data_IF_874661065457
#
_entry.id   IF_874661065457
#
_cell.length_a   1.000
_cell.length_b   1.000
_cell.length_c   1.000
_cell.angle_alpha   90.00
_cell.angle_beta   90.00
_cell.angle_gamma   90.00
#
_symmetry.space_group_name_H-M   'P 1'
#
loop_
_entity.id
_entity.type
_entity.pdbx_description
1 polymer ?
#
# COMPACT_ATOMS: atom_id res chain seq x y z
N UNK A 1 -23.12 -6.36 -14.65
CA UNK A 1 -22.00 -5.27 -15.58
C UNK A 1 -21.43 -4.06 -15.01
N UNK A 2 -20.25 -3.86 -14.05
CA UNK A 2 -20.07 -2.43 -13.83
C UNK A 2 -20.12 -1.46 -14.98
N UNK A 3 -21.21 -1.59 -15.64
CA UNK A 3 -21.54 -0.69 -16.34
C UNK A 3 -22.23 0.88 -15.43
N UNK A 4 -21.47 1.98 -15.72
CA UNK A 4 -22.11 2.91 -14.84
C UNK A 4 -21.45 3.23 -13.62
N UNK A 5 -20.69 4.74 -13.01
CA UNK A 5 -20.51 4.88 -12.01
C UNK A 5 -22.14 5.92 -11.49
N UNK A 6 -22.62 5.06 -10.26
CA UNK A 6 -23.79 5.29 -9.62
C UNK A 6 -24.12 6.61 -9.61
N UNK A 7 -25.37 7.58 -10.18
CA UNK A 7 -25.18 8.97 -9.85
C UNK A 7 -25.26 9.35 -8.95
N UNK A 8 -25.12 8.80 -7.76
CA UNK A 8 -24.80 8.88 -6.38
C UNK A 8 -23.73 8.91 -5.60
N UNK A 9 -22.54 8.92 -6.25
CA UNK A 9 -20.92 8.83 -5.76
C UNK A 9 -21.23 10.56 -5.45
N UNK A 10 -20.28 11.24 -4.64
CA UNK A 10 -19.93 11.98 -4.39
C UNK A 10 -18.53 12.21 -4.95
N UNK A 11 -18.24 14.02 -5.26
CA UNK A 11 -16.84 14.29 -5.75
C UNK A 11 -16.04 14.94 -4.45
N UNK A 12 -14.80 14.29 -4.11
CA UNK A 12 -14.44 15.05 -3.39
C UNK A 12 -12.62 15.25 -3.64
N UNK A 13 -11.86 15.39 -3.00
CA UNK A 13 -10.66 15.90 -3.10
C UNK A 13 -10.15 14.86 -1.84
N UNK A 14 -9.15 14.03 -2.18
CA UNK A 14 -8.69 12.98 -1.24
C UNK A 14 -8.42 13.41 -0.24
N UNK A 15 -7.26 15.08 0.05
CA UNK A 15 -7.29 15.46 1.35
C UNK A 15 -8.54 15.62 2.49
N UNK A 16 -9.94 16.03 1.79
CA UNK A 16 -10.77 16.06 2.44
C UNK A 16 -11.41 14.89 3.16
N UNK A 17 -11.10 13.94 2.75
CA UNK A 17 -10.82 12.00 3.48
C UNK A 17 -9.91 11.65 3.93
N UNK A 18 -8.61 12.34 4.15
CA UNK A 18 -7.47 11.48 4.59
C UNK A 18 -6.54 12.66 5.93
N UNK A 19 -6.20 11.70 6.70
CA UNK A 19 -4.66 12.23 7.87
C UNK A 19 -4.16 11.77 6.54
N UNK A 20 -3.47 12.58 6.20
CA UNK A 20 -1.79 12.36 5.25
C UNK A 20 -0.42 12.38 6.63
N UNK A 21 0.15 11.31 6.59
CA UNK A 21 1.56 11.59 7.62
C UNK A 21 2.81 11.35 6.62
N UNK A 22 3.97 12.51 6.62
CA UNK A 22 4.77 12.45 5.62
C UNK A 22 5.82 11.67 6.58
N UNK A 23 6.42 10.77 6.41
CA UNK A 23 7.71 10.47 7.33
C UNK A 23 9.28 11.10 7.50
N UNK A 24 9.75 10.82 8.15
CA UNK A 24 10.83 11.24 8.51
C UNK A 24 12.17 10.16 8.60
N UNK A 25 13.10 10.50 8.24
CA UNK A 25 14.32 9.38 8.39
C UNK A 25 15.21 9.61 9.76
N UNK A 26 15.76 8.66 10.32
CA UNK A 26 16.79 8.90 11.22
C UNK A 26 18.37 8.85 11.07
N UNK A 27 19.04 9.32 11.38
CA UNK A 27 20.76 9.08 11.57
C UNK A 27 20.80 7.45 11.87
N UNK A 28 21.74 6.57 11.51
CA UNK A 28 22.21 5.31 11.50
C UNK A 28 22.57 5.08 13.38
N UNK A 29 23.06 6.23 13.97
CA UNK A 29 23.01 5.68 15.34
C UNK A 29 21.28 5.64 16.10
N UNK A 30 20.19 5.97 15.59
CA UNK A 30 19.02 6.58 16.42
C UNK A 30 18.08 5.30 15.77
N UNK A 31 18.45 4.40 14.60
CA UNK A 31 17.79 2.46 14.95
C UNK A 31 18.96 1.71 15.17
N UNK A 32 18.00 0.75 15.04
CA UNK A 32 18.86 -0.97 15.34
C UNK A 32 17.73 -1.52 14.78
N UNK A 33 18.62 -3.09 14.81
CA UNK A 33 18.37 -4.53 14.10
C UNK A 33 17.93 -5.54 15.01
N UNK A 34 18.08 -5.06 16.27
CA UNK A 34 17.92 -5.46 17.52
C UNK A 34 16.52 -6.01 18.23
N UNK A 35 15.35 -5.32 17.49
CA UNK A 35 14.48 -4.94 18.09
C UNK A 35 13.66 -4.08 18.77
N UNK A 36 14.82 -3.47 19.43
CA UNK A 36 14.55 -2.39 20.86
C UNK A 36 14.05 -1.06 19.73
N UNK A 37 12.81 -0.84 20.60
CA UNK A 37 11.80 0.09 20.17
C UNK A 37 10.91 -0.17 19.90
N UNK A 38 10.02 1.04 18.74
CA UNK A 38 9.11 0.93 17.96
C UNK A 38 9.76 0.17 16.36
N UNK A 39 9.18 -0.72 15.56
CA UNK A 39 9.32 -0.90 14.31
C UNK A 39 9.69 0.25 13.44
N UNK A 40 10.73 0.29 12.39
CA UNK A 40 10.85 1.21 11.78
C UNK A 40 11.01 0.92 10.23
N UNK A 41 10.28 1.52 9.07
CA UNK A 41 9.69 1.57 7.86
C UNK A 41 10.43 2.18 7.10
N UNK A 42 11.29 1.54 6.25
CA UNK A 42 12.70 2.39 5.96
C UNK A 42 12.58 2.86 4.62
N UNK A 43 11.72 2.11 3.43
CA UNK A 43 11.73 2.26 2.44
C UNK A 43 10.43 1.37 1.61
N UNK A 44 10.96 0.91 0.17
CA UNK A 44 9.92 -0.15 -0.46
C UNK A 44 10.88 -1.28 0.00
N UNK A 45 11.97 -1.71 0.21
CA UNK A 45 12.11 -3.12 0.85
C UNK A 45 11.89 -3.24 2.37
N UNK A 46 10.72 -3.06 2.70
CA UNK A 46 9.70 -3.18 3.78
C UNK A 46 8.35 -3.59 3.38
N UNK A 47 8.31 -3.84 1.78
CA UNK A 47 7.47 -4.61 1.17
C UNK A 47 7.66 -5.49 0.66
N UNK A 48 7.01 -6.47 0.98
CA UNK A 48 7.50 -7.86 0.55
C UNK A 48 6.35 -9.03 0.30
N UNK A 49 6.36 -9.43 -0.85
CA UNK A 49 4.72 -9.57 -1.57
C UNK A 49 3.51 -8.89 -0.79
N UNK A 50 3.28 -7.75 -0.96
CA UNK A 50 1.81 -7.12 -0.73
C UNK A 50 1.93 -6.81 0.96
N UNK A 51 3.00 -7.31 1.93
CA UNK A 51 3.10 -7.08 3.09
C UNK A 51 4.29 -6.17 3.45
N UNK A 52 4.33 -5.88 4.90
CA UNK A 52 5.14 -5.25 5.53
C UNK A 52 5.41 -5.98 6.34
N UNK A 53 7.10 -5.70 6.26
CA UNK A 53 8.35 -6.29 6.70
C UNK A 53 9.11 -5.56 7.46
N UNK A 54 9.16 -6.14 8.81
CA UNK A 54 10.09 -5.09 9.51
C UNK A 54 11.45 -5.90 10.02
N UNK A 55 12.25 -4.71 9.91
CA UNK A 55 13.94 -5.24 9.78
C UNK A 55 14.38 -4.18 11.10
N UNK A 56 14.15 -3.29 11.06
CA UNK A 56 14.69 -2.13 11.77
C UNK A 56 13.56 -1.62 12.86
N UNK A 57 14.36 -1.02 13.99
CA UNK A 57 13.17 -0.58 15.13
C UNK A 57 14.28 0.77 15.63
N UNK A 58 13.60 1.61 16.24
CA UNK A 58 14.24 2.59 16.89
C UNK A 58 13.54 3.30 18.03
N UNK A 59 14.12 3.61 19.24
CA UNK A 59 13.48 3.77 20.58
C UNK A 59 13.03 4.70 20.82
N UNK A 60 13.64 6.45 19.40
CA UNK A 60 12.83 7.60 19.35
C UNK A 60 11.77 8.16 17.82
N UNK A 61 10.59 7.06 17.99
CA UNK A 61 9.79 7.26 16.91
C UNK A 61 9.46 9.12 16.92
N UNK A 62 8.96 8.94 15.36
CA UNK A 62 8.69 10.88 15.83
C UNK A 62 7.21 10.91 14.55
N UNK A 63 7.22 9.55 13.50
CA UNK A 63 6.09 9.62 12.07
C UNK A 63 5.57 8.81 12.65
N UNK A 64 3.98 8.37 13.15
CA UNK A 64 3.91 7.28 13.43
C UNK A 64 2.95 7.07 11.91
N UNK A 65 2.69 6.01 12.05
CA UNK A 65 1.59 4.86 10.90
C UNK A 65 1.03 4.18 11.85
N UNK A 66 0.17 3.72 12.26
CA UNK A 66 -0.91 2.71 12.66
C UNK A 66 -1.42 1.75 11.95
N UNK A 67 -1.91 0.47 12.32
CA UNK A 67 -2.68 -0.54 11.76
C UNK A 67 -4.05 -0.27 11.08
N UNK A 68 -3.64 -0.58 9.44
CA UNK A 68 -4.50 0.02 8.63
C UNK A 68 -4.36 1.42 7.85
N UNK A 69 -3.61 2.10 8.03
CA UNK A 69 -2.95 2.82 7.57
C UNK A 69 -2.37 2.48 6.06
N UNK A 70 -2.72 3.14 5.21
CA UNK A 70 -2.46 2.75 4.06
C UNK A 70 -1.11 3.62 3.59
N UNK A 71 -0.09 2.54 3.33
CA UNK A 71 1.24 3.52 2.97
C UNK A 71 1.63 3.56 1.68
N UNK A 72 2.10 4.59 1.18
CA UNK A 72 2.43 4.63 -0.46
C UNK A 72 4.17 4.79 -0.28
N UNK A 73 4.77 4.43 -0.53
CA UNK A 73 6.01 4.74 -1.03
C UNK A 73 6.46 5.96 -2.29
N UNK A 74 6.70 7.42 -1.89
CA UNK A 74 6.75 8.42 -2.24
C UNK A 74 7.75 8.75 -3.27
N UNK A 75 8.99 7.96 -2.51
CA UNK A 75 10.11 8.11 -2.93
C UNK A 75 11.17 7.01 -3.51
N UNK A 76 12.23 7.47 -4.63
CA UNK A 76 13.50 6.00 -4.80
C UNK A 76 12.28 5.08 -5.61
N UNK A 77 12.94 3.80 -5.71
CA UNK A 77 12.76 2.87 -7.32
C UNK A 77 11.70 2.22 -6.67
N UNK A 78 11.07 1.75 -5.53
CA UNK A 78 9.99 1.97 -5.18
C UNK A 78 8.40 2.59 -5.55
N UNK A 79 8.84 3.78 -5.67
CA UNK A 79 8.27 4.70 -6.12
C UNK A 79 6.69 4.65 -6.43
N UNK A 80 5.21 4.72 -5.98
CA UNK A 80 4.19 4.11 -6.57
C UNK A 80 3.96 3.22 -6.15
N UNK A 81 4.42 2.56 -5.25
CA UNK A 81 4.19 1.23 -4.29
C UNK A 81 2.91 1.39 -3.53
N UNK A 82 2.13 0.57 -2.67
CA UNK A 82 1.13 0.74 -1.76
C UNK A 82 1.11 -0.30 -1.24
N UNK A 83 1.05 -0.43 0.21
CA UNK A 83 0.70 -1.65 1.12
C UNK A 83 -0.17 -1.22 1.88
N UNK A 84 -1.11 -1.86 2.93
CA UNK A 84 -1.87 -1.52 3.80
C UNK A 84 -0.55 -2.02 5.47
N UNK A 85 -0.68 -1.61 6.09
CA UNK A 85 0.29 -1.53 7.13
C UNK A 85 -0.33 -2.70 8.33
N UNK A 86 -0.32 -3.88 8.66
CA UNK A 86 0.08 -4.83 8.91
C UNK A 86 0.24 -4.52 10.64
N UNK A 87 1.79 -3.89 11.02
CA UNK A 87 1.89 -3.79 12.24
C UNK A 87 0.81 -2.79 12.91
N UNK A 88 0.97 -2.66 14.58
CA UNK A 88 0.06 -1.69 15.26
C UNK A 88 1.01 0.08 14.96
N UNK A 89 1.86 -0.18 14.90
CA UNK A 89 2.19 0.99 15.44
C UNK A 89 4.28 1.07 14.89
N UNK A 90 4.27 1.68 13.79
CA UNK A 90 5.23 1.87 13.57
C UNK A 90 5.95 3.31 12.81
N UNK A 91 7.34 3.66 13.17
CA UNK A 91 7.60 5.10 12.52
C UNK A 91 8.45 4.64 10.99
N UNK A 92 7.26 6.09 9.86
CA UNK A 92 7.97 5.75 8.87
C UNK A 92 8.84 6.65 8.24
N UNK A 93 9.44 6.24 7.17
CA UNK A 93 10.90 7.09 6.86
C UNK A 93 10.48 8.04 5.88
N UNK A 94 11.73 9.51 5.30
CA UNK A 94 10.79 10.08 4.39
C UNK A 94 10.25 9.76 2.94
N UNK A 95 10.57 8.18 2.76
CA UNK A 95 10.02 7.52 1.57
C UNK A 95 8.52 7.00 1.73
N UNK A 96 8.08 7.12 2.76
CA UNK A 96 6.37 6.76 2.94
C UNK A 96 5.63 8.16 3.19
N UNK A 97 4.48 7.79 2.55
CA UNK A 97 3.41 8.95 3.21
C UNK A 97 2.21 7.64 3.79
N UNK A 98 1.70 8.05 5.31
CA UNK A 98 0.86 7.39 5.69
C UNK A 98 -0.39 7.91 5.83
N UNK A 99 -1.61 7.36 4.55
CA UNK A 99 -2.77 7.98 4.69
C UNK A 99 -3.84 7.01 5.71
N UNK A 100 -4.38 7.56 6.41
CA UNK A 100 -5.09 7.85 7.28
C UNK A 100 -6.55 8.04 6.77
N UNK A 101 -7.81 6.72 6.61
CA UNK A 101 -9.21 7.38 6.09
C UNK A 101 -9.85 8.10 7.69
N UNK A 102 -10.37 9.14 7.08
CA UNK A 102 -11.57 9.89 7.98
C UNK A 102 -12.76 8.88 8.07
N UNK A 103 -13.83 9.14 9.19
CA UNK A 103 -15.07 8.54 9.32
C UNK A 103 -15.77 7.59 7.68
N UNK A 104 -15.85 8.42 7.21
CA UNK A 104 -16.71 8.46 5.83
C UNK A 104 -15.88 7.41 5.05
N UNK A 105 -14.72 6.51 5.05
CA UNK A 105 -13.73 6.00 4.17
C UNK A 105 -13.27 4.90 5.01
N UNK A 106 -13.74 3.93 4.77
CA UNK A 106 -13.36 2.12 5.50
C UNK A 106 -11.51 2.44 5.02
N UNK A 107 -11.29 1.75 5.84
CA UNK A 107 -9.45 1.45 5.69
C UNK A 107 -9.35 0.71 4.52
N UNK A 108 -9.92 -0.05 4.25
CA UNK A 108 -9.35 -1.01 2.48
C UNK A 108 -9.88 -0.20 1.87
N UNK A 109 -11.43 0.68 1.10
CA UNK A 109 -11.37 1.42 0.29
C UNK A 109 -10.09 2.49 0.23
N UNK A 110 -9.55 3.31 1.12
CA UNK A 110 -8.46 3.87 1.17
C UNK A 110 -7.19 3.48 0.08
N UNK A 111 -7.12 1.76 0.96
CA UNK A 111 -6.26 1.03 0.17
C UNK A 111 -6.50 1.18 -1.29
N UNK A 112 -7.15 0.47 -2.03
CA UNK A 112 -7.66 -0.02 -3.25
C UNK A 112 -7.50 1.33 -3.82
N UNK A 113 -8.65 2.85 -4.00
CA UNK A 113 -8.31 3.57 -3.91
C UNK A 113 -6.90 3.95 -4.17
N UNK A 114 -6.06 4.30 -3.11
CA UNK A 114 -4.60 4.68 -3.38
C UNK A 114 -3.88 3.51 -4.74
N UNK A 115 -4.39 2.33 -4.45
CA UNK A 115 -3.46 1.65 -5.21
C UNK A 115 -4.08 2.22 -6.85
N UNK A 116 -4.83 2.37 -6.75
CA UNK A 116 -5.88 3.09 -8.24
C UNK A 116 -4.74 3.91 -8.36
N UNK A 117 -4.87 5.20 -7.83
CA UNK A 117 -4.53 5.98 -7.85
C UNK A 117 -2.73 6.14 -8.35
N UNK A 118 -2.33 5.28 -7.87
CA UNK A 118 -0.77 5.43 -7.56
C UNK A 118 0.11 5.65 -8.98
N UNK A 119 -0.33 4.68 -9.48
CA UNK A 119 0.19 4.90 -11.17
C UNK A 119 0.05 6.57 -11.87
N UNK A 120 -0.87 6.68 -11.74
CA UNK A 120 -1.14 8.31 -12.19
C UNK A 120 -0.95 9.36 -11.41
N UNK A 121 -0.77 9.22 -9.80
CA UNK A 121 0.11 9.95 -9.47
C UNK A 121 1.61 9.83 -9.48
N UNK A 122 2.42 8.80 -9.61
CA UNK A 122 3.56 8.27 -10.22
C UNK A 122 3.77 9.55 -11.67
N UNK A 123 2.87 8.58 -12.17
CA UNK A 123 3.29 9.89 -13.73
C UNK A 123 3.08 11.52 -14.11
N UNK A 124 2.20 11.76 -12.99
CA UNK A 124 2.20 13.00 -12.53
C UNK A 124 3.44 13.77 -11.96
N UNK A 125 4.23 13.07 -11.23
CA UNK A 125 5.32 13.15 -10.89
C UNK A 125 6.89 13.87 -11.62
N UNK A 126 6.74 13.65 -13.13
CA UNK A 126 7.76 13.86 -13.70
C UNK A 126 7.90 15.31 -13.89
N UNK A 127 8.98 15.64 -12.64
CA UNK A 127 9.01 16.73 -12.92
C UNK A 127 11.14 16.83 -12.39
N UNK A 128 11.53 17.95 -12.30
CA UNK A 128 12.60 18.12 -11.66
C UNK A 128 12.90 17.41 -10.28
N UNK A 129 11.90 16.86 -9.56
CA UNK A 129 12.33 15.99 -8.22
C UNK A 129 11.18 15.23 -8.75
N UNK A 130 11.95 13.95 -8.55
CA UNK A 130 11.81 12.60 -8.61
C UNK A 130 10.74 11.49 -7.10
N UNK A 131 9.41 12.04 -7.42
CA UNK A 131 8.54 11.08 -6.28
C UNK A 131 7.28 11.58 -6.31
N UNK A 132 6.77 11.12 -5.69
CA UNK A 132 5.34 11.40 -5.25
C UNK A 132 4.93 12.86 -4.00
N UNK A 133 4.64 14.03 -4.59
CA UNK A 133 4.96 14.73 -3.54
C UNK A 133 3.48 14.77 -2.39
N UNK A 134 3.14 15.21 -1.27
CA UNK A 134 2.14 15.62 -0.53
C UNK A 134 0.68 16.23 -1.35
N UNK A 135 1.31 17.13 -2.32
CA UNK A 135 0.06 18.26 -3.01
C UNK A 135 -0.79 17.17 -3.88
N UNK A 136 0.31 16.13 -4.84
CA UNK A 136 0.19 15.15 -5.62
C UNK A 136 -1.28 14.28 -5.18
N UNK A 137 -0.60 13.98 -3.92
CA UNK A 137 -1.95 13.11 -3.36
C UNK A 137 -3.33 13.65 -2.86
N UNK A 138 -2.93 14.98 -1.95
CA UNK A 138 -4.21 15.24 -1.35
C UNK A 138 -5.10 16.36 -2.34
N UNK A 139 -4.50 16.56 -3.88
CA UNK A 139 -5.47 17.07 -4.73
C UNK A 139 -5.98 15.97 -5.66
N UNK A 140 -5.73 14.66 -5.29
CA UNK A 140 -6.65 14.17 -6.00
C UNK A 140 -8.24 14.03 -6.06
N UNK A 141 -8.90 14.08 -7.09
CA UNK A 141 -10.54 14.49 -7.21
C UNK A 141 -11.02 12.51 -7.20
N UNK A 142 -11.29 12.39 -6.50
CA UNK A 142 -12.26 10.93 -6.45
C UNK A 142 -13.72 10.93 -6.05
N UNK A 143 -14.25 9.83 -6.44
CA UNK A 143 -15.84 9.92 -6.14
C UNK A 143 -15.78 8.62 -5.11
N UNK A 144 -16.53 9.10 -4.32
CA UNK A 144 -17.04 8.52 -2.65
C UNK A 144 -18.25 7.51 -2.97
N UNK A 145 -18.25 6.28 -2.92
CA UNK A 145 -19.36 5.55 -2.45
C UNK A 145 -19.69 5.06 -1.35
N UNK A 146 -21.08 5.47 -0.84
CA UNK A 146 -21.50 5.19 0.48
C UNK A 146 -20.82 4.11 1.35
N UNK A 147 -20.16 4.01 2.52
CA UNK A 147 -19.56 3.17 3.48
C UNK A 147 -20.38 1.39 2.82
N UNK A 148 -21.54 1.38 2.94
CA UNK A 148 -22.24 0.19 2.64
C UNK A 148 -21.61 -0.11 0.87
N UNK A 149 -21.26 0.40 0.38
CA UNK A 149 -20.75 -0.04 -0.98
C UNK A 149 -19.58 0.26 -1.30
N UNK A 150 -18.83 1.04 -0.47
CA UNK A 150 -17.26 0.45 -0.04
C UNK A 150 -17.12 -0.40 0.38
N UNK A 151 -17.70 -1.21 1.71
CA UNK A 151 -17.69 -2.77 1.90
C UNK A 151 -17.61 -3.52 0.79
N UNK A 152 -18.80 -3.28 0.18
CA UNK A 152 -19.36 -4.51 -0.96
C UNK A 152 -18.08 -4.56 -2.10
N UNK A 153 -17.65 -3.73 -2.64
CA UNK A 153 -16.24 -3.53 -3.94
C UNK A 153 -15.43 -3.55 -2.85
N UNK A 154 -15.18 -3.35 -1.56
CA UNK A 154 -13.68 -4.13 -1.20
C UNK A 154 -13.67 -5.66 -0.67
N UNK A 155 -14.59 -6.03 -0.54
CA UNK A 155 -14.96 -7.76 -0.33
C UNK A 155 -15.19 -8.26 -1.48
N UNK A 156 -15.37 -7.70 -2.33
CA UNK A 156 -15.65 -8.45 -3.42
C UNK A 156 -13.97 -8.33 -4.35
N UNK A 157 -13.21 -7.51 -4.34
CA UNK A 157 -11.66 -7.44 -4.33
C UNK A 157 -10.64 -7.94 -3.93
N UNK A 158 -11.19 -7.98 -2.21
CA UNK A 158 -10.22 -9.13 -1.61
C UNK A 158 -10.56 -10.65 -1.99
N UNK A 159 -12.19 -11.07 -2.61
CA UNK A 159 -12.28 -12.29 -2.83
C UNK A 159 -11.93 -12.63 -4.27
N UNK A 160 -11.71 -11.78 -4.94
CA UNK A 160 -10.77 -11.98 -6.39
C UNK A 160 -9.39 -12.37 -5.79
N UNK A 161 -8.75 -11.30 -5.28
CA UNK A 161 -7.15 -11.62 -4.93
C UNK A 161 -7.18 -12.85 -4.01
N UNK A 162 -7.90 -13.07 -3.51
CA UNK A 162 -7.82 -14.75 -2.71
C UNK A 162 -7.57 -15.39 -3.92
N UNK A 163 -8.79 -16.00 -4.68
CA UNK A 163 -9.07 -16.46 -5.70
C UNK A 163 -7.76 -16.58 -7.10
N UNK A 164 -6.92 -15.35 -7.08
CA UNK A 164 -6.03 -15.68 -7.89
C UNK A 164 -5.08 -15.81 -7.23
N UNK A 165 -4.58 -15.34 -5.48
CA UNK A 165 -3.47 -16.51 -5.12
C UNK A 165 -3.42 -18.06 -5.04
N UNK A 166 -4.76 -18.60 -4.95
CA UNK A 166 -4.81 -20.00 -5.28
C UNK A 166 -4.84 -20.39 -6.37
N UNK A 167 -5.32 -19.88 -7.71
CA UNK A 167 -5.06 -20.50 -9.22
C UNK A 167 -3.23 -20.12 -9.47
N UNK A 168 -2.94 -19.32 -8.76
CA UNK A 168 -1.28 -19.08 -9.02
C UNK A 168 -0.36 -19.87 -8.11
N UNK A 169 -0.60 -20.48 -6.95
CA UNK A 169 -0.25 -22.02 -6.29
C UNK A 169 -0.96 -22.89 -7.25
N UNK A 170 -1.70 -23.35 -8.09
CA UNK A 170 -2.02 -24.57 -8.41
C UNK A 170 -1.26 -24.72 -10.06
N UNK A 171 -0.95 -23.29 -10.27
CA UNK A 171 -0.13 -23.35 -11.57
C UNK A 171 1.11 -23.89 -11.06
N UNK A 172 1.79 -23.20 -10.39
CA UNK A 172 3.10 -23.25 -9.57
C UNK A 172 3.30 -25.06 -9.78
N UNK A 173 2.35 -25.38 -8.63
CA UNK A 173 2.28 -26.79 -8.82
C UNK A 173 2.42 -27.44 -9.97
N UNK A 174 1.94 -27.27 -10.78
CA UNK A 174 1.41 -27.82 -12.25
C UNK A 174 2.68 -27.99 -12.90
N UNK A 175 3.34 -26.54 -13.07
CA UNK A 175 4.90 -26.19 -13.84
C UNK A 175 6.00 -27.26 -13.41
N UNK A 176 5.58 -27.59 -11.74
CA UNK A 176 7.10 -28.10 -10.92
C UNK A 176 6.75 -29.88 -11.18
N UNK A 177 5.60 -30.44 -11.41
CA UNK A 177 4.99 -31.64 -11.79
C UNK A 177 5.23 -31.77 -13.43
N UNK A 178 5.41 -31.15 -14.29
CA UNK A 178 5.49 -31.06 -15.54
C UNK A 178 6.96 -31.39 -15.58
N UNK A 179 7.59 -30.27 -14.88
CA UNK A 179 9.47 -30.52 -15.00
C UNK A 179 9.56 -31.82 -13.95
N UNK A 180 9.36 -32.32 -12.94
CA UNK A 180 9.44 -33.30 -12.91
C UNK A 180 8.94 -34.91 -13.56
N UNK A 181 8.38 -34.49 -14.23
CA UNK A 181 7.73 -35.84 -15.59
C UNK A 181 8.95 -36.01 -16.49
N UNK A 182 9.12 -34.55 -16.82
CA UNK A 182 10.26 -34.47 -17.81
C UNK A 182 11.31 -35.01 -17.60
N UNK A 183 11.84 -34.67 -16.29
CA UNK A 183 13.33 -35.03 -15.85
C UNK A 183 13.14 -36.65 -15.88
N UNK A 184 11.96 -37.34 -15.18
CA UNK A 184 12.05 -38.74 -15.44
C UNK A 184 11.71 -39.46 -16.28
N UNK A 185 11.26 -39.11 -17.24
CA UNK A 185 10.86 -39.39 -18.86
C UNK A 185 11.93 -39.62 -19.86
N UNK A 186 12.63 -38.54 -19.76
CA UNK A 186 13.94 -38.30 -20.58
C UNK A 186 15.26 -38.10 -19.96
N UNK A 187 15.78 -39.03 -18.83
CA UNK A 187 16.83 -39.50 -18.70
C UNK A 187 17.73 -40.73 -19.27
#
# INVERSE_FOLDING_TARGET
>A
SFAGIPAQWEKHKMGDLITLQSGQDFAPSDYNDQGEGIPYMTGASCIVDGRTVVSRWTPIPRCFAHRGDTLLVCKGSGSGAVVMLSQDEVHIARQFMALRPHENMTKEFCFYLTLHLSERMKQSATGLIEGIDRKTVLNQNVLLPSITEQKQITNFLLALEKSLLIHEGVLKKLVSTKKGLLQQLFI
#
